data_IF_175431528339
#
_entry.id   IF_175431528339
#
_cell.length_a   1.000
_cell.length_b   1.000
_cell.length_c   1.000
_cell.angle_alpha   90.00
_cell.angle_beta   90.00
_cell.angle_gamma   90.00
#
_symmetry.space_group_name_H-M   'P 1'
#
loop_
_entity.id
_entity.type
_entity.pdbx_description
1 polymer ?
#
# COMPACT_ATOMS: atom_id res chain seq x y z
N UNK A 1 -19.89 -0.39 5.11
CA UNK A 1 -18.92 0.19 4.28
C UNK A 1 -18.78 0.46 2.88
N UNK A 2 -18.59 1.73 2.35
CA UNK A 2 -18.64 1.83 1.52
C UNK A 2 -17.31 2.03 0.59
N UNK A 3 -17.12 1.23 -0.17
CA UNK A 3 -15.45 1.35 -0.67
C UNK A 3 -15.45 2.41 -1.88
N UNK A 4 -14.30 3.07 -1.65
CA UNK A 4 -14.08 4.12 -3.27
C UNK A 4 -13.22 3.37 -4.21
N UNK A 5 -13.80 3.32 -5.84
CA UNK A 5 -12.71 2.93 -6.32
C UNK A 5 -12.09 3.67 -7.58
N UNK A 6 -11.19 3.15 -7.65
CA UNK A 6 -10.21 4.28 -8.97
C UNK A 6 -9.91 2.99 -10.12
N UNK A 7 -10.40 4.11 -11.44
CA UNK A 7 -10.43 3.02 -12.56
C UNK A 7 -9.42 4.23 -13.44
N UNK A 8 -8.94 5.00 -12.90
CA UNK A 8 -8.27 6.41 -13.61
C UNK A 8 -6.58 6.62 -12.95
N UNK A 9 -5.93 7.46 -13.60
CA UNK A 9 -4.87 7.97 -12.89
C UNK A 9 -5.17 8.94 -12.13
N UNK A 10 -4.59 9.07 -10.50
CA UNK A 10 -4.80 9.95 -9.19
C UNK A 10 -3.54 10.06 -8.51
N UNK A 11 -4.32 11.33 -8.40
CA UNK A 11 -2.64 12.15 -7.59
C UNK A 11 -3.38 12.36 -6.24
N UNK A 12 -2.68 12.15 -4.83
CA UNK A 12 -2.17 12.88 -3.83
C UNK A 12 -3.45 12.66 -3.23
N UNK A 13 -4.03 10.95 -3.21
CA UNK A 13 -5.30 10.47 -2.92
C UNK A 13 -4.98 10.04 -1.40
N UNK A 14 -5.62 10.27 -0.27
CA UNK A 14 -6.34 9.96 1.16
C UNK A 14 -6.88 9.07 1.23
N UNK A 15 -6.64 8.33 2.66
CA UNK A 15 -7.81 7.54 3.03
C UNK A 15 -7.30 7.41 4.22
N UNK A 16 -8.55 7.50 4.91
CA UNK A 16 -8.77 7.70 6.49
C UNK A 16 -9.38 7.20 6.94
N UNK A 17 -9.50 6.46 8.62
CA UNK A 17 -10.00 6.10 8.96
C UNK A 17 -11.58 5.66 8.91
N UNK A 18 -12.03 4.19 8.41
CA UNK A 18 -13.40 3.87 8.18
C UNK A 18 -13.49 3.76 6.73
N UNK A 19 -12.58 4.01 5.80
CA UNK A 19 -12.20 4.58 4.87
C UNK A 19 -12.23 2.83 4.11
N UNK A 20 -12.18 2.75 2.55
CA UNK A 20 -11.69 1.54 2.11
C UNK A 20 -11.31 2.15 0.53
N UNK A 21 -10.37 2.21 -0.03
CA UNK A 21 -9.74 2.39 -1.11
C UNK A 21 -10.03 0.69 -2.21
N UNK A 22 -9.94 1.16 -3.26
CA UNK A 22 -9.45 -0.14 -4.47
C UNK A 22 -8.89 0.85 -5.23
N UNK A 23 -7.76 0.20 -5.79
CA UNK A 23 -7.24 1.00 -6.61
C UNK A 23 -7.22 -0.31 -8.10
N UNK A 24 -8.59 -0.18 -9.22
CA UNK A 24 -8.50 -1.10 -9.91
C UNK A 24 -8.03 -1.40 -11.49
N UNK A 25 -7.25 0.03 -11.84
CA UNK A 25 -6.61 0.42 -12.91
C UNK A 25 -5.92 1.79 -12.91
N UNK A 26 -5.41 2.38 -13.78
CA UNK A 26 -4.53 3.22 -13.74
C UNK A 26 -3.15 3.42 -12.70
N UNK A 27 -2.32 4.49 -12.62
CA UNK A 27 -1.41 5.06 -11.64
C UNK A 27 -1.55 6.02 -10.58
N UNK A 28 -1.67 5.43 -9.30
CA UNK A 28 -2.12 6.45 -7.87
C UNK A 28 -0.57 7.26 -7.91
N UNK A 29 -0.16 8.09 -7.97
CA UNK A 29 0.85 8.92 -7.42
C UNK A 29 0.70 10.21 -5.86
N UNK A 30 1.57 9.30 -4.80
CA UNK A 30 1.10 10.20 -3.82
C UNK A 30 0.25 9.64 -3.10
N UNK A 31 -0.13 8.33 -2.81
CA UNK A 31 -0.71 7.91 -2.10
C UNK A 31 -0.56 8.21 -0.46
N UNK A 32 -1.82 8.66 0.23
CA UNK A 32 -1.67 8.62 1.89
C UNK A 32 -2.99 8.35 2.40
N UNK A 33 -2.13 6.88 3.69
CA UNK A 33 -3.00 6.42 3.97
C UNK A 33 -3.01 6.39 5.74
N UNK A 34 -3.82 6.74 6.57
CA UNK A 34 -3.87 7.59 7.67
C UNK A 34 -5.27 6.50 8.87
N UNK A 35 -4.55 6.24 9.78
CA UNK A 35 -5.40 6.26 10.58
C UNK A 35 -6.30 5.26 10.59
N UNK A 36 -6.13 3.66 10.37
CA UNK A 36 -7.30 2.61 10.07
C UNK A 36 -7.67 2.35 9.00
N UNK A 37 -7.17 3.64 7.84
CA UNK A 37 -7.68 3.86 6.34
C UNK A 37 -6.98 2.36 5.90
N UNK A 38 -7.90 1.49 4.53
CA UNK A 38 -7.60 0.74 4.09
C UNK A 38 -7.76 0.71 2.59
N UNK A 39 -6.08 0.07 2.00
CA UNK A 39 -6.04 0.13 0.37
C UNK A 39 -6.38 -1.58 0.49
N UNK A 40 -6.62 -1.83 -1.23
CA UNK A 40 -5.78 -2.75 -1.97
C UNK A 40 -5.60 -2.36 -3.51
N UNK A 41 -4.93 -2.71 -3.17
CA UNK A 41 -4.18 -2.07 -4.85
C UNK A 41 -3.73 -3.41 -5.65
N UNK A 42 -4.83 -3.40 -6.99
CA UNK A 42 -4.75 -4.35 -8.23
C UNK A 42 -4.28 -3.44 -9.27
N UNK A 43 -3.41 -2.51 -9.20
CA UNK A 43 -2.61 -1.82 -10.40
C UNK A 43 -1.41 -0.92 -9.30
N UNK A 44 -1.24 -0.29 -10.19
CA UNK A 44 0.05 0.81 -10.22
C UNK A 44 -0.08 1.53 -8.96
N UNK A 45 0.71 2.08 -7.63
CA UNK A 45 1.48 2.80 -6.92
C UNK A 45 2.46 3.15 -6.78
N UNK A 46 2.69 4.69 -6.65
CA UNK A 46 3.83 5.39 -6.54
C UNK A 46 3.61 6.36 -5.33
N UNK A 47 4.94 6.19 -4.74
CA UNK A 47 5.23 7.07 -3.73
C UNK A 47 4.08 6.86 -2.39
N UNK A 48 4.12 6.11 -1.95
CA UNK A 48 2.81 5.63 -1.07
C UNK A 48 3.33 5.78 0.75
N UNK A 49 2.59 7.12 1.39
CA UNK A 49 2.67 6.71 2.66
C UNK A 49 1.85 6.40 3.62
N UNK A 50 2.37 5.13 4.73
CA UNK A 50 1.37 4.50 5.56
C UNK A 50 1.53 4.82 6.91
N UNK A 51 1.11 5.67 7.15
CA UNK A 51 0.51 6.44 8.46
C UNK A 51 0.51 4.86 9.96
N UNK A 52 0.52 4.65 11.43
CA UNK A 52 0.18 4.22 12.18
C UNK A 52 -1.20 3.83 12.04
N UNK A 53 -0.97 2.37 12.55
CA UNK A 53 -2.71 2.04 12.03
C UNK A 53 -3.58 1.98 10.15
N UNK A 54 -2.62 2.38 9.28
CA UNK A 54 -3.02 1.90 8.40
C UNK A 54 -2.84 0.98 7.75
N UNK A 55 -3.97 -0.05 6.77
CA UNK A 55 -3.53 -1.39 5.73
C UNK A 55 -3.12 -0.82 4.71
N UNK A 56 -2.13 -1.92 4.00
CA UNK A 56 -2.00 -1.73 2.24
C UNK A 56 -2.37 -3.01 1.94
N UNK A 57 -2.79 -3.10 1.26
CA UNK A 57 -2.51 -4.56 0.34
C UNK A 57 -2.23 -4.54 -1.27
N UNK A 58 -1.04 -5.26 -1.68
CA UNK A 58 -0.88 -5.24 -2.66
C UNK A 58 -0.99 -6.61 -3.47
N UNK A 59 -1.76 -6.50 -4.15
CA UNK A 59 -1.99 -7.84 -5.13
C UNK A 59 -1.51 -8.01 -6.56
N UNK A 60 -0.24 -8.65 -6.45
CA UNK A 60 0.47 -9.11 -7.68
C UNK A 60 0.59 -7.77 -8.80
N UNK A 61 0.95 -6.59 -8.08
CA UNK A 61 1.16 -4.95 -8.42
C UNK A 61 2.37 -4.70 -8.37
N UNK A 62 2.44 -3.36 -8.87
CA UNK A 62 3.99 -2.40 -8.43
C UNK A 62 3.81 -1.47 -7.85
N UNK A 63 4.35 -1.81 -6.51
CA UNK A 63 4.23 -0.37 -5.89
C UNK A 63 5.88 -0.07 -5.42
N UNK A 64 6.17 1.16 -5.94
CA UNK A 64 7.46 1.96 -6.01
C UNK A 64 7.24 3.39 -5.07
N UNK A 65 8.32 3.59 -4.18
CA UNK A 65 8.69 4.46 -3.42
C UNK A 65 7.53 4.07 -2.08
N UNK A 66 7.35 3.20 -1.29
CA UNK A 66 6.57 3.02 -0.26
C UNK A 66 7.05 2.96 1.07
N UNK A 67 6.51 4.16 1.56
CA UNK A 67 7.30 4.44 3.21
C UNK A 67 5.57 4.06 4.23
N UNK A 68 6.50 3.09 5.50
CA UNK A 68 5.47 2.67 6.04
C UNK A 68 6.00 2.97 7.79
N UNK A 69 5.46 3.82 8.37
CA UNK A 69 5.53 3.95 9.94
C UNK A 69 5.30 2.93 10.74
N UNK A 70 5.39 3.02 12.49
CA UNK A 70 5.19 2.00 12.70
C UNK A 70 3.47 1.63 13.03
N UNK A 71 3.03 0.71 13.64
CA UNK A 71 1.80 0.45 13.46
C UNK A 71 1.12 0.24 12.32
N UNK A 72 1.81 0.47 11.11
CA UNK A 72 1.10 -0.04 9.97
C UNK A 72 1.10 -1.27 9.80
N UNK A 73 0.48 -1.64 8.98
CA UNK A 73 0.24 -3.18 8.41
C UNK A 73 0.41 -3.34 6.50
N UNK A 74 0.95 -4.05 5.98
CA UNK A 74 1.40 -4.30 5.03
C UNK A 74 1.71 -5.73 4.34
N UNK A 75 0.53 -6.42 3.47
CA UNK A 75 0.60 -7.21 2.92
C UNK A 75 1.03 -7.45 1.05
N UNK A 76 1.79 -8.01 0.76
CA UNK A 76 1.63 -8.47 -0.57
C UNK A 76 2.28 -9.30 -0.42
N UNK A 77 0.86 -9.69 -1.94
CA UNK A 77 0.34 -11.25 -2.29
C UNK A 77 1.25 -11.43 -3.15
N UNK A 78 2.47 -10.81 -3.69
CA UNK A 78 2.73 -10.74 -5.24
C UNK A 78 3.88 -9.53 -5.71
N UNK A 79 3.89 -9.71 -6.89
CA UNK A 79 4.29 -8.12 -7.60
C UNK A 79 5.59 -7.88 -7.63
N UNK A 80 5.87 -6.86 -8.26
CA UNK A 80 7.19 -5.94 -8.01
C UNK A 80 7.10 -5.02 -6.71
N UNK A 81 8.17 -4.95 -5.89
CA UNK A 81 7.93 -3.83 -4.65
C UNK A 81 9.63 -3.14 -4.64
N UNK A 82 9.44 -2.08 -5.15
CA UNK A 82 10.80 -1.05 -5.04
C UNK A 82 10.83 -0.38 -4.05
N UNK A 83 11.07 -0.18 -2.91
CA UNK A 83 10.63 0.53 -1.52
C UNK A 83 12.38 0.55 -1.58
N UNK A 84 12.12 2.03 -0.84
CA UNK A 84 13.18 2.62 0.44
C UNK A 84 12.19 2.00 1.08
N UNK A 85 12.38 1.64 2.15
CA UNK A 85 11.88 1.10 3.82
C UNK A 85 12.83 2.09 5.02
N UNK A 86 12.18 3.57 5.32
CA UNK A 86 12.79 3.88 6.20
C UNK A 86 11.29 3.46 7.71
N UNK A 87 11.55 1.66 8.05
CA UNK A 87 10.84 1.31 8.93
C UNK A 87 11.70 2.46 10.28
N UNK A 88 10.67 2.97 10.71
CA UNK A 88 11.61 3.96 12.27
C UNK A 88 11.05 2.53 13.39
N UNK A 89 11.90 2.04 13.78
CA UNK A 89 11.73 0.53 14.57
C UNK A 89 10.72 1.00 16.11
N UNK A 90 10.02 0.18 15.87
CA UNK A 90 9.41 -0.27 17.87
C UNK A 90 9.21 -1.69 17.85
N UNK A 91 8.60 -2.20 16.55
CA UNK A 91 8.07 -3.75 16.24
C UNK A 91 7.97 -3.79 15.07
N UNK A 92 8.87 -4.75 14.01
CA UNK A 92 8.82 -4.72 13.16
C UNK A 92 8.41 -6.25 12.98
N UNK A 93 7.84 -6.86 12.81
CA UNK A 93 7.66 -8.45 12.19
C UNK A 93 7.55 -8.52 10.80
N UNK A 94 8.42 -9.06 9.75
CA UNK A 94 8.66 -9.38 9.03
C UNK A 94 7.79 -10.60 9.27
N UNK A 95 6.44 -11.01 8.57
CA UNK A 95 5.83 -12.48 8.98
C UNK A 95 5.90 -13.73 7.81
N UNK A 96 6.43 -12.92 6.25
CA UNK A 96 7.14 -14.00 5.17
C UNK A 96 7.47 -13.18 4.35
N UNK A 97 8.35 -13.15 3.24
CA UNK A 97 8.40 -13.33 2.02
C UNK A 97 8.58 -14.43 1.24
N UNK A 98 7.59 -14.55 0.59
CA UNK A 98 7.53 -15.53 -0.78
C UNK A 98 7.82 -14.84 -1.78
N UNK A 99 8.52 -14.82 -2.50
CA UNK A 99 9.61 -14.36 -3.34
C UNK A 99 9.48 -15.82 -4.53
N UNK A 100 8.60 -16.12 -5.49
CA UNK A 100 8.65 -16.74 -6.46
C UNK A 100 9.68 -16.61 -7.68
N UNK A 101 10.90 -17.03 -7.40
CA UNK A 101 11.74 -16.89 -8.74
C UNK A 101 11.60 -17.62 -9.81
N UNK A 102 10.91 -17.21 -10.61
CA UNK A 102 10.87 -18.10 -11.87
C UNK A 102 12.36 -18.24 -12.62
N UNK A 103 13.13 -19.76 -12.44
CA UNK A 103 14.38 -19.95 -13.19
C UNK A 103 14.08 -19.92 -14.88
#
# INVERSE_FOLDING_TARGET
MSGTQIYSNENNVTVTSGNTLQILAGTVSGLTVNNGGKVYNYSTVNNAVLQSGANFENDYKTTSGLTAQSGSELTFLGGGMATTLPCRMGHMALRSIKQSLAA
#
